data_IF_932944410513
#
_entry.id   IF_932944410513
#
_cell.length_a   1.000
_cell.length_b   1.000
_cell.length_c   1.000
_cell.angle_alpha   90.00
_cell.angle_beta   90.00
_cell.angle_gamma   90.00
#
_symmetry.space_group_name_H-M   'P 1'
#
loop_
_entity.id
_entity.type
_entity.pdbx_description
1 polymer ?
#
# COMPACT_ATOMS: atom_id res chain seq x y z
N UNK A 1 -2.04 -8.59 -10.52
CA UNK A 1 -0.55 -8.24 -10.95
C UNK A 1 -0.29 -8.12 -9.20
N UNK A 2 1.41 -8.69 -9.62
CA UNK A 2 1.74 -8.16 -7.53
C UNK A 2 2.52 -6.66 -8.15
N UNK A 3 2.91 -5.85 -7.18
CA UNK A 3 2.93 -4.58 -7.12
C UNK A 3 3.79 -4.88 -5.55
N UNK A 4 5.03 -4.18 -5.87
CA UNK A 4 5.76 -3.65 -4.66
C UNK A 4 6.30 -2.33 -4.54
N UNK A 5 6.00 -1.51 -3.67
CA UNK A 5 5.79 -0.14 -3.24
C UNK A 5 7.08 0.24 -1.69
N UNK A 6 7.27 0.90 -1.75
CA UNK A 6 8.66 1.43 -0.66
C UNK A 6 8.11 2.57 0.40
N UNK A 7 7.95 2.08 0.81
CA UNK A 7 7.17 3.43 2.01
C UNK A 7 7.89 3.78 2.86
N UNK A 8 8.47 5.18 2.90
CA UNK A 8 9.47 5.31 3.77
C UNK A 8 9.17 5.38 5.00
N UNK A 9 7.83 5.71 5.50
CA UNK A 9 7.15 6.45 6.39
C UNK A 9 6.56 5.11 7.34
N UNK A 10 6.51 3.64 6.49
CA UNK A 10 6.09 3.02 7.39
C UNK A 10 6.69 2.12 8.36
N UNK A 11 6.42 2.63 9.45
CA UNK A 11 7.32 2.41 10.90
C UNK A 11 6.34 1.52 11.74
N UNK A 12 5.01 1.38 11.47
CA UNK A 12 4.34 0.29 12.49
C UNK A 12 2.98 -0.43 11.90
N UNK A 13 2.41 -1.48 12.65
CA UNK A 13 1.72 -2.24 12.20
C UNK A 13 0.28 -1.48 11.76
N UNK A 14 0.17 -0.44 12.70
CA UNK A 14 -1.25 0.46 12.14
C UNK A 14 -0.81 1.36 10.97
N UNK A 15 0.44 1.86 10.76
CA UNK A 15 0.41 2.64 9.47
C UNK A 15 -0.08 1.59 8.40
N UNK A 16 0.81 0.23 8.37
CA UNK A 16 -0.08 -0.88 7.22
C UNK A 16 -0.93 -0.97 7.18
N UNK A 17 -1.71 -1.09 7.96
CA UNK A 17 -3.28 -1.35 8.12
C UNK A 17 -3.90 0.51 7.49
N UNK A 18 -3.61 1.26 7.74
CA UNK A 18 -3.97 2.13 7.19
C UNK A 18 -4.10 2.07 5.23
N UNK A 19 -2.61 1.60 4.87
CA UNK A 19 -2.37 1.53 3.37
C UNK A 19 -3.31 0.63 3.48
N UNK A 20 -3.29 -0.68 3.47
CA UNK A 20 -4.20 -1.69 3.39
C UNK A 20 -6.11 -1.43 3.00
N UNK A 21 -6.50 -0.49 3.97
CA UNK A 21 -7.89 0.30 3.92
C UNK A 21 -7.55 0.85 2.92
N UNK A 22 -6.85 1.74 2.29
CA UNK A 22 -7.03 2.53 1.52
C UNK A 22 -6.79 1.93 0.11
N UNK A 23 -6.13 0.97 0.07
CA UNK A 23 -6.08 0.39 -1.29
C UNK A 23 -7.72 -0.13 -1.51
N UNK A 24 -8.20 -1.08 -0.51
CA UNK A 24 -9.33 -1.97 -0.73
C UNK A 24 -10.05 -0.85 -1.09
N UNK A 25 -10.29 0.19 -0.85
CA UNK A 25 -11.23 1.27 -1.17
C UNK A 25 -10.95 1.11 -2.47
N UNK A 26 -10.35 0.88 -3.20
CA UNK A 26 -10.28 0.81 -4.84
C UNK A 26 -10.27 -0.71 -5.58
N UNK A 27 -10.14 -1.45 -4.59
CA UNK A 27 -10.02 -2.87 -5.19
C UNK A 27 -10.23 -3.58 -3.60
N UNK A 28 -11.35 -3.57 -3.24
CA UNK A 28 -12.06 -4.54 -2.56
C UNK A 28 -10.96 -5.99 -2.39
N UNK A 29 -11.02 -6.82 -3.35
CA UNK A 29 -9.96 -8.22 -3.45
C UNK A 29 -8.68 -7.88 -3.35
N UNK A 30 -8.02 -6.77 -3.44
CA UNK A 30 -6.31 -6.61 -3.14
C UNK A 30 -6.10 -6.99 -2.25
N UNK A 31 -5.13 -8.02 -2.52
CA UNK A 31 -4.66 -8.37 -1.19
C UNK A 31 -3.19 -7.54 -1.03
N UNK A 32 -2.92 -7.18 0.40
CA UNK A 32 -1.57 -6.15 0.72
C UNK A 32 -1.01 -6.73 1.68
N UNK A 33 -0.01 -7.17 1.31
CA UNK A 33 0.89 -7.44 2.71
C UNK A 33 2.32 -6.32 2.94
N UNK A 34 2.49 -5.37 4.13
CA UNK A 34 3.15 -4.68 4.55
C UNK A 34 4.38 -5.03 5.30
N UNK A 35 5.55 -4.79 4.88
CA UNK A 35 6.51 -5.12 5.70
C UNK A 35 7.24 -3.91 6.16
N UNK A 36 7.01 -3.79 7.73
CA UNK A 36 7.94 -2.50 8.18
C UNK A 36 9.46 -3.05 8.59
N UNK A 37 9.49 -3.59 8.53
CA UNK A 37 11.40 -4.04 8.62
C UNK A 37 11.91 -3.18 7.83
N UNK A 38 11.32 -3.89 6.28
CA UNK A 38 12.22 -3.23 4.74
C UNK A 38 10.94 -2.10 4.18
N UNK A 39 9.88 -1.76 5.13
CA UNK A 39 9.26 -0.66 4.49
C UNK A 39 8.83 -0.64 2.72
N UNK A 40 8.66 -2.14 2.44
CA UNK A 40 7.73 -2.57 1.60
C UNK A 40 6.30 -2.98 1.34
N UNK A 41 5.69 -2.39 0.59
CA UNK A 41 4.15 -3.02 0.32
C UNK A 41 4.26 -3.65 -0.80
N UNK A 42 3.61 -5.10 -0.71
CA UNK A 42 3.30 -5.67 -1.93
C UNK A 42 1.79 -5.89 -1.76
N UNK A 43 1.52 -5.37 -3.19
CA UNK A 43 -0.23 -5.51 -3.67
C UNK A 43 -0.39 -6.58 -4.59
N UNK A 44 -1.69 -7.23 -4.64
CA UNK A 44 -1.78 -8.30 -5.79
C UNK A 44 -3.23 -7.98 -5.84
N UNK A 45 -3.44 -6.76 -6.96
CA UNK A 45 -4.75 -6.22 -7.47
C UNK A 45 -4.54 -6.09 -8.81
N UNK A 46 -5.71 -5.49 -9.16
CA UNK A 46 -5.97 -5.63 -10.80
C UNK A 46 -6.05 -4.13 -11.25
N UNK A 47 -5.96 -3.25 -10.12
CA UNK A 47 -6.08 -1.96 -10.75
C UNK A 47 -4.91 -1.20 -10.61
N UNK A 48 -4.59 -0.14 -11.46
CA UNK A 48 -3.35 -0.01 -12.05
C UNK A 48 -2.58 0.74 -10.80
N UNK A 49 -0.80 0.34 -11.34
CA UNK A 49 0.25 0.97 -10.29
C UNK A 49 -0.28 2.38 -9.74
N UNK A 50 -0.79 3.49 -11.04
CA UNK A 50 -1.10 4.84 -10.23
C UNK A 50 -1.70 5.18 -9.35
N UNK A 51 -3.07 4.06 -9.55
CA UNK A 51 -4.26 4.62 -8.89
C UNK A 51 -3.77 3.67 -7.32
N UNK A 52 -2.96 2.97 -7.30
CA UNK A 52 -2.42 2.46 -5.40
C UNK A 52 -1.54 3.00 -5.14
N UNK A 53 -0.43 3.86 -6.24
CA UNK A 53 0.25 5.12 -5.46
C UNK A 53 -0.74 5.97 -5.29
N UNK A 54 -1.37 6.76 -5.36
CA UNK A 54 -2.28 7.74 -5.44
C UNK A 54 -3.14 7.49 -3.77
N UNK A 55 -3.17 5.83 -4.07
CA UNK A 55 -4.48 5.75 -2.44
C UNK A 55 -3.40 5.95 -1.15
N UNK A 56 -2.35 5.41 -1.37
CA UNK A 56 -1.03 5.32 -0.15
C UNK A 56 -0.88 6.80 -0.16
N UNK A 57 -0.58 7.49 -0.81
CA UNK A 57 -0.15 9.06 -1.04
C UNK A 57 -1.16 10.32 -0.25
N UNK A 58 -2.70 9.50 -0.40
CA UNK A 58 -3.66 10.12 -0.26
C UNK A 58 -4.16 9.86 1.37
N UNK A 59 -3.14 8.59 1.55
CA UNK A 59 -3.54 8.02 2.94
C UNK A 59 -2.25 8.84 3.97
N UNK A 60 -1.84 9.30 3.64
CA UNK A 60 -0.02 10.25 4.48
C UNK A 60 0.84 9.41 4.52
N UNK A 61 0.94 8.09 3.68
CA UNK A 61 2.32 7.53 3.29
C UNK A 61 2.80 7.18 1.88
N UNK A 62 3.31 8.40 1.24
CA UNK A 62 3.60 8.58 0.24
C UNK A 62 4.82 7.32 0.15
N UNK A 63 4.59 6.52 -1.23
CA UNK A 63 5.55 5.59 -1.88
C UNK A 63 6.67 6.26 -2.29
N UNK A 64 7.89 5.96 -2.76
CA UNK A 64 9.05 6.24 -3.77
C UNK A 64 8.98 4.92 -5.08
#
# INVERSE_FOLDING_TARGET
>A
MALQLTVPKLACFACGKTITEAIQTIDSTAAVQANTKTKLVSVETQASETAIKEAIARSGYPSV
#
